data_IF_867375646833
#
_entry.id   IF_867375646833
#
_cell.length_a   1.000
_cell.length_b   1.000
_cell.length_c   1.000
_cell.angle_alpha   90.00
_cell.angle_beta   90.00
_cell.angle_gamma   90.00
#
_symmetry.space_group_name_H-M   'P 1'
#
loop_
_entity.id
_entity.type
_entity.pdbx_description
1 polymer ?
#
# COMPACT_ATOMS: atom_id res chain seq x y z
N UNK A 1 -3.97 -5.08 -15.16
CA UNK A 1 -3.96 -4.04 -14.49
C UNK A 1 -2.85 -2.71 -14.82
N UNK A 2 -2.14 -3.26 -15.97
CA UNK A 2 -1.87 -1.71 -16.67
C UNK A 2 -3.07 -0.78 -17.45
N UNK A 3 -3.68 -1.75 -18.27
CA UNK A 3 -4.52 -1.53 -18.71
C UNK A 3 -5.92 -0.46 -18.25
N UNK A 4 -6.29 -0.74 -17.11
CA UNK A 4 -6.79 0.25 -16.24
C UNK A 4 -6.66 0.80 -14.88
N UNK A 5 -5.10 1.31 -14.99
CA UNK A 5 -4.26 2.09 -14.38
C UNK A 5 -4.44 3.39 -15.06
N UNK A 6 -4.05 3.19 -16.78
CA UNK A 6 -4.29 3.80 -17.35
C UNK A 6 -5.27 4.29 -17.97
N UNK A 7 -6.68 3.83 -18.12
CA UNK A 7 -7.89 4.33 -17.92
C UNK A 7 -8.43 5.07 -16.93
N UNK A 8 -7.73 4.98 -15.43
CA UNK A 8 -8.14 6.01 -14.39
C UNK A 8 -7.49 6.87 -14.13
N UNK A 9 -5.81 7.16 -15.15
CA UNK A 9 -5.22 8.08 -14.94
C UNK A 9 -5.86 8.99 -16.22
N UNK A 10 -6.33 8.37 -17.56
CA UNK A 10 -6.99 9.31 -18.37
C UNK A 10 -8.23 9.85 -18.03
N UNK A 11 -8.89 9.19 -17.41
CA UNK A 11 -10.07 9.27 -17.41
C UNK A 11 -11.11 9.94 -15.64
N UNK A 12 -10.36 9.82 -14.70
CA UNK A 12 -10.55 9.68 -13.45
C UNK A 12 -11.73 8.85 -13.08
N UNK A 13 -11.65 7.65 -13.59
CA UNK A 13 -12.91 6.43 -13.00
C UNK A 13 -12.47 5.50 -13.42
N UNK A 14 -13.10 4.44 -12.81
CA UNK A 14 -12.83 2.55 -13.20
C UNK A 14 -13.49 2.65 -14.40
N UNK A 15 -12.59 1.40 -15.19
CA UNK A 15 -12.95 0.97 -16.25
C UNK A 15 -14.25 -0.18 -15.91
N UNK A 16 -15.03 -0.15 -17.25
CA UNK A 16 -16.15 -0.81 -17.21
C UNK A 16 -15.68 -2.63 -17.14
N UNK A 17 -14.97 -2.88 -17.37
CA UNK A 17 -14.49 -4.35 -17.41
C UNK A 17 -13.66 -4.45 -16.23
N UNK A 18 -13.49 -3.89 -15.21
CA UNK A 18 -12.91 -4.00 -13.66
C UNK A 18 -14.24 -4.21 -13.12
N UNK A 19 -14.55 -5.94 -13.33
CA UNK A 19 -15.40 -6.08 -12.14
C UNK A 19 -15.11 -6.96 -10.68
N UNK A 20 -15.30 -6.63 -9.61
CA UNK A 20 -14.67 -6.46 -8.05
C UNK A 20 -15.73 -7.25 -7.78
N UNK A 21 -15.11 -8.84 -7.77
CA UNK A 21 -15.67 -10.24 -7.50
C UNK A 21 -15.53 -11.04 -6.23
N UNK A 22 -14.01 -10.11 -5.77
CA UNK A 22 -13.63 -10.54 -4.41
C UNK A 22 -13.98 -10.01 -2.98
N UNK A 23 -15.20 -8.85 -3.15
CA UNK A 23 -15.54 -8.00 -1.78
C UNK A 23 -16.18 -8.34 -1.21
N UNK A 24 -15.52 -9.91 -0.94
CA UNK A 24 -16.69 -10.65 0.12
C UNK A 24 -15.84 -11.32 1.18
N UNK A 25 -14.67 -11.16 1.17
CA UNK A 25 -13.44 -11.66 2.34
C UNK A 25 -13.86 -11.18 3.80
N UNK A 26 -14.07 -11.66 4.70
CA UNK A 26 -14.50 -11.45 5.99
C UNK A 26 -13.02 -10.54 6.27
N UNK A 27 -13.59 -8.82 6.74
CA UNK A 27 -12.69 -8.18 7.34
C UNK A 27 -12.63 -8.61 8.93
N UNK A 28 -11.16 -8.84 9.25
CA UNK A 28 -11.05 -8.48 10.75
C UNK A 28 -11.21 -7.24 11.03
N UNK A 29 -11.46 -7.18 12.75
CA UNK A 29 -11.46 -6.23 13.18
C UNK A 29 -10.26 -5.01 13.05
N UNK A 30 -10.80 -3.64 12.80
CA UNK A 30 -9.55 -2.61 12.71
C UNK A 30 -8.58 -2.79 13.69
N UNK A 31 -7.32 -2.84 13.66
CA UNK A 31 -6.33 -2.68 14.88
C UNK A 31 -6.26 -0.88 15.50
N UNK A 32 -7.16 -0.23 14.63
CA UNK A 32 -6.58 1.34 14.55
C UNK A 32 -7.35 1.72 15.59
N UNK A 33 -7.25 2.82 16.65
CA UNK A 33 -8.11 2.69 17.75
C UNK A 33 -9.20 4.14 16.92
N UNK A 34 -10.58 3.97 17.47
CA UNK A 34 -11.21 5.30 17.12
C UNK A 34 -11.03 6.49 17.35
N UNK A 35 -10.20 7.11 18.18
CA UNK A 35 -9.95 7.92 18.48
C UNK A 35 -8.64 8.52 18.16
N UNK A 36 -7.37 7.84 17.06
CA UNK A 36 -6.71 7.95 16.00
C UNK A 36 -6.99 7.89 14.97
N UNK A 37 -8.39 7.16 14.46
CA UNK A 37 -9.38 7.51 13.43
C UNK A 37 -9.65 8.77 13.46
N UNK A 38 -10.04 9.46 14.50
CA UNK A 38 -10.84 10.71 14.26
C UNK A 38 -9.75 11.69 14.53
N UNK A 39 -8.81 11.95 15.24
CA UNK A 39 -7.34 12.51 15.11
C UNK A 39 -6.82 12.98 13.42
N UNK A 40 -6.26 11.76 12.82
CA UNK A 40 -6.61 11.66 11.46
C UNK A 40 -6.93 12.03 10.35
N UNK A 41 -8.80 11.93 10.75
CA UNK A 41 -10.03 12.99 10.15
C UNK A 41 -9.46 14.31 10.32
N UNK A 42 -9.38 14.69 11.55
CA UNK A 42 -9.44 15.98 12.00
C UNK A 42 -8.33 17.08 11.11
N UNK A 43 -6.91 16.35 11.17
CA UNK A 43 -6.17 16.44 10.69
C UNK A 43 -5.85 16.91 9.21
N UNK A 44 -6.72 15.80 8.40
CA UNK A 44 -6.86 16.07 6.93
C UNK A 44 -7.92 17.20 6.68
N UNK A 45 -8.90 16.85 7.30
CA UNK A 45 -10.03 18.03 7.82
C UNK A 45 -9.52 19.61 7.40
N UNK A 46 -8.53 19.87 8.44
CA UNK A 46 -8.00 21.41 8.96
C UNK A 46 -6.80 21.45 7.48
N UNK A 47 -6.27 20.52 7.00
CA UNK A 47 -5.38 20.62 5.31
C UNK A 47 -6.27 21.15 4.19
N UNK A 48 -7.70 20.85 4.38
CA UNK A 48 -8.49 20.59 3.25
C UNK A 48 -9.57 22.40 3.30
N UNK A 49 -9.02 22.63 4.39
CA UNK A 49 -9.58 24.16 4.76
C UNK A 49 -8.88 25.15 3.83
N UNK A 50 -9.98 26.46 3.61
CA UNK A 50 -8.83 27.17 2.51
C UNK A 50 -8.20 28.57 2.82
N UNK A 51 -7.04 28.18 1.74
CA UNK A 51 -5.72 29.11 2.29
C UNK A 51 -4.80 27.94 2.68
N UNK A 52 -5.39 26.44 2.88
CA UNK A 52 -4.45 25.39 2.92
C UNK A 52 -3.68 24.92 1.37
N UNK A 53 -2.74 23.97 1.72
CA UNK A 53 -2.19 23.35 0.23
C UNK A 53 -3.44 22.12 -0.32
N UNK A 54 -3.89 21.42 0.94
CA UNK A 54 -4.70 20.71 0.27
C UNK A 54 -6.30 20.81 -0.33
N UNK A 55 -6.51 22.25 0.05
CA UNK A 55 -7.66 23.19 -0.67
C UNK A 55 -7.54 23.38 -2.01
N UNK A 56 -6.06 23.81 -1.99
CA UNK A 56 -5.54 24.12 -3.54
C UNK A 56 -5.39 22.88 -4.10
N UNK A 57 -5.17 22.06 -3.77
CA UNK A 57 -5.03 20.55 -4.21
C UNK A 57 -6.25 19.89 -4.92
N UNK A 58 -7.30 19.71 -4.43
CA UNK A 58 -8.39 18.95 -4.68
C UNK A 58 -9.72 20.09 -5.07
N UNK A 59 -9.73 20.93 -4.62
CA UNK A 59 -10.88 22.11 -4.88
C UNK A 59 -10.99 23.00 -5.96
N UNK A 60 -9.67 23.44 -6.20
CA UNK A 60 -9.21 24.32 -7.11
C UNK A 60 -8.41 23.48 -8.08
N UNK A 61 -7.65 22.52 -8.20
CA UNK A 61 -6.56 21.92 -8.63
C UNK A 61 -7.78 20.49 -9.21
N UNK A 62 -9.03 20.20 -8.86
CA UNK A 62 -9.40 19.01 -8.97
C UNK A 62 -8.83 17.59 -9.06
N UNK A 63 -8.23 17.31 -8.38
CA UNK A 63 -7.37 16.39 -8.23
C UNK A 63 -8.12 15.18 -7.65
N UNK A 64 -7.57 13.65 -8.16
CA UNK A 64 -8.77 13.11 -7.93
C UNK A 64 -8.02 12.06 -7.31
N UNK A 65 -7.43 11.40 -6.23
CA UNK A 65 -6.96 10.31 -5.28
C UNK A 65 -7.81 8.69 -5.49
N UNK A 66 -7.08 8.48 -5.79
CA UNK A 66 -7.10 6.60 -5.81
C UNK A 66 -6.20 5.77 -5.05
N UNK A 67 -6.51 5.14 -4.37
CA UNK A 67 -5.83 4.21 -3.44
C UNK A 67 -5.36 2.90 -3.90
N UNK A 68 -4.58 2.06 -4.36
CA UNK A 68 -4.54 1.22 -5.18
C UNK A 68 -3.58 0.18 -3.98
N UNK A 69 -4.13 -0.81 -3.63
CA UNK A 69 -3.23 -1.66 -3.12
C UNK A 69 -2.80 -3.13 -3.47
N UNK A 70 -1.83 -4.04 -3.20
CA UNK A 70 -1.69 -5.19 -3.58
C UNK A 70 -0.33 -5.49 -2.90
N UNK A 71 0.11 -6.62 -2.59
CA UNK A 71 1.36 -7.40 -2.10
C UNK A 71 2.28 -8.02 -2.66
N UNK A 72 2.11 -7.57 -4.45
CA UNK A 72 3.03 -7.94 -5.55
C UNK A 72 3.00 -6.61 -6.57
N UNK A 73 2.59 -5.53 -5.99
CA UNK A 73 2.76 -4.48 -6.65
C UNK A 73 4.27 -3.68 -7.16
N UNK A 74 5.30 -4.53 -6.09
CA UNK A 74 6.94 -3.70 -6.16
C UNK A 74 7.55 -5.18 -6.34
N UNK A 75 7.10 -6.31 -7.18
CA UNK A 75 8.07 -7.18 -7.39
C UNK A 75 8.51 -6.35 -9.09
N UNK A 76 9.79 -7.60 -9.51
CA UNK A 76 10.19 -7.07 -10.76
C UNK A 76 9.37 -7.04 -12.10
N UNK A 77 8.85 -7.69 -12.22
CA UNK A 77 7.68 -7.96 -13.38
C UNK A 77 6.63 -6.71 -13.17
N UNK A 78 6.72 -5.82 -12.06
CA UNK A 78 5.41 -5.25 -12.18
C UNK A 78 6.17 -3.73 -12.65
N UNK A 79 7.59 -3.60 -13.06
CA UNK A 79 7.95 -2.13 -13.39
C UNK A 79 7.16 -1.18 -14.04
N UNK A 80 6.72 -1.81 -14.99
CA UNK A 80 5.59 -0.86 -15.94
C UNK A 80 4.69 -0.98 -14.93
N UNK A 81 4.04 -1.26 -14.36
CA UNK A 81 3.06 -0.89 -13.03
C UNK A 81 3.23 -0.27 -12.42
N UNK A 82 4.46 0.23 -12.06
CA UNK A 82 4.88 0.78 -10.36
C UNK A 82 5.39 2.07 -11.54
N UNK A 83 5.62 2.55 -12.59
CA UNK A 83 5.41 3.59 -13.21
C UNK A 83 4.18 4.66 -13.65
N UNK A 84 3.19 4.08 -13.60
CA UNK A 84 1.80 4.51 -13.22
C UNK A 84 1.02 4.72 -12.05
N UNK A 85 2.35 4.38 -11.01
CA UNK A 85 1.89 4.90 -9.66
C UNK A 85 2.51 6.32 -9.13
N UNK A 86 1.76 7.16 -8.67
CA UNK A 86 2.67 8.42 -8.17
C UNK A 86 3.18 8.10 -6.81
N UNK A 87 2.33 7.57 -5.92
CA UNK A 87 2.97 7.89 -4.75
C UNK A 87 3.05 6.08 -4.10
N UNK A 88 4.55 5.27 -3.96
CA UNK A 88 4.36 4.37 -3.77
C UNK A 88 4.71 4.08 -2.29
N UNK A 89 3.86 3.41 -1.66
CA UNK A 89 4.02 3.23 -0.10
C UNK A 89 4.72 1.29 -0.42
N UNK A 90 5.57 1.03 0.70
CA UNK A 90 5.97 0.03 0.84
C UNK A 90 6.22 -0.63 2.64
N UNK A 91 5.24 -1.73 3.49
CA UNK A 91 5.22 -2.09 4.41
C UNK A 91 5.93 -3.55 4.67
N UNK A 92 6.53 -2.80 6.00
CA UNK A 92 6.99 -4.18 6.01
C UNK A 92 6.66 -5.07 7.77
N UNK A 93 6.73 -6.48 7.33
CA UNK A 93 6.70 -7.71 8.51
C UNK A 93 7.32 -8.50 8.65
N UNK A 94 7.51 -9.12 10.02
CA UNK A 94 8.23 -10.27 10.01
C UNK A 94 7.66 -11.40 9.27
N UNK A 95 8.60 -12.54 8.92
CA UNK A 95 8.22 -13.90 9.11
C UNK A 95 6.86 -14.41 9.62
N UNK A 96 6.95 -14.26 11.25
CA UNK A 96 6.64 -14.60 12.08
C UNK A 96 4.81 -13.95 12.33
N UNK A 97 5.17 -12.54 12.10
CA UNK A 97 3.84 -11.84 12.44
C UNK A 97 3.17 -12.14 11.32
N UNK A 98 3.56 -12.48 9.58
CA UNK A 98 2.92 -12.50 8.51
C UNK A 98 2.22 -13.85 8.36
N UNK A 99 3.19 -15.50 9.02
CA UNK A 99 2.43 -16.57 9.08
C UNK A 99 1.52 -16.20 10.48
N UNK A 100 1.63 -15.75 11.32
CA UNK A 100 0.85 -15.81 12.43
C UNK A 100 -0.84 -15.12 11.80
N UNK A 101 -0.74 -14.03 11.00
CA UNK A 101 -1.83 -13.29 10.55
C UNK A 101 -2.51 -13.61 9.40
N UNK A 102 -1.88 -14.54 8.66
CA UNK A 102 -2.12 -15.43 7.52
C UNK A 102 -2.97 -16.87 7.82
N UNK A 103 -2.50 -17.62 9.22
CA UNK A 103 -2.85 -18.63 9.71
C UNK A 103 -4.22 -18.41 10.87
N UNK A 104 -3.72 -17.19 11.14
CA UNK A 104 -5.57 -16.48 11.56
C UNK A 104 -6.70 -16.34 10.69
N UNK A 105 -6.43 -16.25 9.39
CA UNK A 105 -7.58 -16.15 8.61
C UNK A 105 -8.56 -17.02 8.23
N UNK A 106 -10.01 -17.04 8.60
CA UNK A 106 -10.78 -18.07 8.42
C UNK A 106 -10.58 -18.91 6.93
N UNK A 107 -10.56 -18.37 6.16
CA UNK A 107 -10.28 -18.77 4.60
C UNK A 107 -10.52 -17.97 3.30
N UNK A 108 -10.29 -18.12 2.40
CA UNK A 108 -10.85 -17.11 1.25
C UNK A 108 -12.10 -17.54 0.27
N UNK A 109 -12.51 -16.43 -0.14
CA UNK A 109 -14.18 -17.17 -1.15
C UNK A 109 -13.08 -16.81 -2.01
N UNK A 110 -13.32 -17.89 -3.15
CA UNK A 110 -12.53 -17.86 -4.36
C UNK A 110 -13.89 -17.88 -5.54
N UNK A 111 -13.44 -18.00 -6.85
CA UNK A 111 -14.15 -18.29 -7.57
C UNK A 111 -14.64 -19.45 -7.96
N UNK A 112 -13.91 -20.66 -7.42
CA UNK A 112 -13.46 -21.82 -7.15
C UNK A 112 -14.44 -22.60 -5.87
N UNK A 113 -15.01 -21.32 -5.08
CA UNK A 113 -15.66 -22.19 -3.99
C UNK A 113 -14.49 -21.49 -2.53
N UNK A 114 -14.52 -22.07 -1.26
CA UNK A 114 -13.89 -21.76 -0.03
C UNK A 114 -12.62 -22.04 -0.44
N UNK A 115 -11.60 -21.29 -0.27
CA UNK A 115 -9.94 -21.79 -0.10
C UNK A 115 -9.59 -21.53 1.55
N UNK A 116 -9.47 -22.46 1.92
CA UNK A 116 -8.10 -22.43 3.07
C UNK A 116 -6.97 -22.87 3.07
N UNK A 117 -6.09 -22.34 3.23
CA UNK A 117 -4.32 -22.67 3.64
C UNK A 117 -3.91 -24.29 4.07
N UNK A 118 -3.56 -24.88 3.04
CA UNK A 118 -3.02 -26.60 3.18
C UNK A 118 -2.07 -26.35 4.64
N UNK A 119 -1.88 -27.39 5.29
CA UNK A 119 -0.83 -27.46 5.80
C UNK A 119 0.54 -26.88 5.82
N UNK A 120 1.08 -25.83 6.04
CA UNK A 120 2.40 -25.66 5.87
C UNK A 120 2.83 -24.82 4.96
N UNK A 121 1.52 -24.13 4.04
CA UNK A 121 1.91 -23.67 2.94
C UNK A 121 2.39 -22.38 2.80
N UNK A 122 2.29 -21.49 4.30
CA UNK A 122 3.11 -20.87 4.11
C UNK A 122 4.65 -20.57 3.83
N UNK A 123 4.85 -22.08 4.72
CA UNK A 123 6.59 -22.03 4.65
C UNK A 123 7.36 -22.38 3.05
N UNK A 124 6.04 -23.37 2.51
CA UNK A 124 6.62 -23.87 1.30
C UNK A 124 5.79 -23.13 0.14
N UNK A 125 5.21 -22.09 -0.32
CA UNK A 125 4.50 -20.89 -1.22
C UNK A 125 4.86 -19.81 -0.73
N UNK A 126 4.08 -19.22 0.31
CA UNK A 126 3.69 -18.05 0.76
C UNK A 126 5.16 -16.95 0.56
N UNK A 127 5.58 -17.70 2.14
CA UNK A 127 6.63 -16.81 2.22
C UNK A 127 8.24 -16.96 1.13
N UNK A 128 8.13 -18.24 0.86
CA UNK A 128 9.52 -18.43 -0.71
C UNK A 128 8.94 -17.25 -1.51
N UNK A 129 7.67 -17.07 -2.23
CA UNK A 129 7.40 -16.28 -3.28
C UNK A 129 7.44 -14.44 -2.48
N UNK A 130 7.21 -14.36 -1.66
CA UNK A 130 7.67 -12.99 -0.83
C UNK A 130 8.96 -12.58 -0.66
N UNK A 131 9.93 -13.38 -0.92
CA UNK A 131 11.24 -13.50 -0.42
C UNK A 131 11.68 -13.12 -2.38
N UNK A 132 11.25 -13.95 -2.83
CA UNK A 132 11.50 -13.99 -4.41
C UNK A 132 10.98 -12.44 -4.92
N UNK A 133 10.26 -12.08 -4.96
CA UNK A 133 9.39 -10.96 -5.14
C UNK A 133 9.84 -9.55 -4.79
N UNK A 134 10.39 -9.96 -3.63
CA UNK A 134 11.10 -8.42 -3.33
C UNK A 134 12.52 -8.35 -2.38
N UNK A 135 13.08 -9.24 -2.50
CA UNK A 135 14.62 -9.46 -1.78
C UNK A 135 15.75 -8.23 -2.36
N UNK A 136 14.83 -7.79 -3.42
CA UNK A 136 15.76 -6.69 -4.60
C UNK A 136 15.52 -5.29 -3.62
N UNK A 137 14.63 -5.30 -3.27
CA UNK A 137 14.45 -4.11 -2.25
C UNK A 137 15.35 -3.98 -0.63
N UNK A 138 16.32 -4.58 -0.60
CA UNK A 138 16.82 -5.51 0.54
C UNK A 138 18.35 -5.68 0.53
N UNK A 139 19.17 -5.42 1.60
CA UNK A 139 20.21 -5.33 1.65
C UNK A 139 20.38 -6.58 1.63
N UNK A 140 21.30 -6.78 0.84
CA UNK A 140 21.97 -8.93 0.66
C UNK A 140 20.72 -9.89 0.60
N UNK A 141 19.66 -8.73 0.32
CA UNK A 141 18.39 -9.78 -0.07
C UNK A 141 17.56 -10.09 1.11
N UNK A 142 18.08 -9.95 1.84
CA UNK A 142 17.17 -10.15 3.58
C UNK A 142 16.17 -9.54 3.73
N UNK A 143 14.66 -10.15 3.11
CA UNK A 143 13.39 -9.25 3.28
C UNK A 143 12.88 -9.25 4.90
N UNK A 144 14.40 -9.52 5.93
CA UNK A 144 13.84 -9.38 7.34
C UNK A 144 14.89 -8.46 7.57
N UNK A 145 15.69 -7.70 7.16
CA UNK A 145 17.01 -6.73 7.21
C UNK A 145 16.72 -5.40 7.28
N UNK A 146 17.54 -4.99 6.61
CA UNK A 146 17.88 -3.24 6.00
C UNK A 146 16.89 -3.25 4.48
N UNK A 147 16.52 -1.86 4.65
CA UNK A 147 15.79 -2.07 3.33
C UNK A 147 16.92 -1.42 2.84
N UNK A 148 16.98 -1.62 1.50
CA UNK A 148 18.10 -0.70 0.29
C UNK A 148 17.84 0.12 -0.12
N UNK A 149 18.26 1.33 0.50
CA UNK A 149 17.99 2.97 0.56
C UNK A 149 18.10 3.63 -0.95
N UNK A 150 19.21 2.89 -1.62
CA UNK A 150 19.50 3.53 -2.78
C UNK A 150 18.67 2.78 -3.76
N UNK A 151 18.09 1.59 -3.64
CA UNK A 151 16.70 1.22 -4.40
C UNK A 151 15.81 1.66 -4.26
N UNK A 152 15.40 2.17 -2.92
CA UNK A 152 14.05 2.67 -2.55
C UNK A 152 14.06 4.43 -3.37
N UNK A 153 15.07 4.64 -3.26
CA UNK A 153 15.20 5.97 -3.83
C UNK A 153 15.08 6.70 -5.15
N UNK A 154 15.98 5.13 -6.21
CA UNK A 154 16.00 5.24 -7.53
C UNK A 154 14.33 4.98 -7.84
N UNK A 155 13.51 4.24 -7.49
CA UNK A 155 11.93 3.61 -7.80
C UNK A 155 11.33 4.13 -7.14
N UNK A 156 11.91 5.73 -6.03
CA UNK A 156 10.72 6.22 -5.52
C UNK A 156 9.95 5.74 -4.61
N UNK A 157 10.19 4.69 -4.25
CA UNK A 157 9.46 3.98 -2.75
C UNK A 157 9.55 4.23 -1.30
N UNK A 158 8.33 4.96 -0.65
CA UNK A 158 8.21 5.34 0.22
C UNK A 158 8.36 3.93 1.11
N UNK A 159 8.74 4.33 2.87
CA UNK A 159 9.03 3.24 3.67
C UNK A 159 9.33 3.92 4.84
N UNK A 160 9.38 2.85 6.25
CA UNK A 160 9.17 3.17 7.20
C UNK A 160 10.84 2.90 7.17
N UNK A 161 11.81 3.30 6.64
CA UNK A 161 12.91 2.92 7.07
C UNK A 161 13.66 3.25 8.05
N UNK A 162 14.35 2.20 8.71
CA UNK A 162 15.19 2.39 10.24
C UNK A 162 14.23 2.26 11.40
N UNK A 163 13.05 2.02 11.05
CA UNK A 163 11.78 1.64 12.30
C UNK A 163 11.97 0.17 12.61
N UNK A 164 12.46 -0.93 11.46
CA UNK A 164 12.62 -2.13 11.82
C UNK A 164 11.09 -2.79 11.31
N UNK A 165 10.68 -3.89 11.35
CA UNK A 165 9.74 -4.93 10.82
C UNK A 165 8.42 -4.51 12.03
N UNK A 166 7.60 -5.20 11.90
CA UNK A 166 6.38 -5.02 12.65
C UNK A 166 5.61 -3.67 12.84
N UNK A 167 5.70 -2.76 12.57
CA UNK A 167 5.35 -1.40 13.31
C UNK A 167 3.73 -1.75 13.13
N UNK A 168 2.99 -0.79 14.12
CA UNK A 168 1.85 -1.48 14.89
C UNK A 168 1.14 -0.41 13.53
N UNK A 169 -0.16 -0.39 13.27
CA UNK A 169 -0.92 0.23 12.36
C UNK A 169 -1.54 1.46 13.17
N UNK A 170 -1.41 1.91 13.93
CA UNK A 170 -1.65 3.05 14.28
C UNK A 170 -0.56 4.19 13.65
N UNK A 171 0.39 3.74 14.32
CA UNK A 171 1.37 4.75 13.92
C UNK A 171 1.49 4.18 12.61
N UNK A 172 1.79 3.10 11.20
CA UNK A 172 1.57 2.93 10.09
C UNK A 172 0.55 3.74 9.54
N UNK A 173 -0.55 3.80 9.85
CA UNK A 173 -1.43 4.92 9.27
C UNK A 173 -1.20 6.07 9.39
N UNK A 174 -0.60 6.77 10.56
CA UNK A 174 -0.16 8.00 10.53
C UNK A 174 0.97 8.40 9.40
N UNK A 175 2.07 7.28 9.46
CA UNK A 175 3.14 7.45 8.93
C UNK A 175 2.47 7.70 7.32
N UNK A 176 1.57 6.74 6.46
CA UNK A 176 0.62 7.16 5.48
C UNK A 176 0.33 8.26 4.77
N UNK A 177 -0.65 8.72 6.12
CA UNK A 177 -0.97 9.89 5.71
C UNK A 177 -0.22 10.86 5.46
N UNK A 178 0.78 11.28 6.42
CA UNK A 178 1.68 12.29 6.76
C UNK A 178 2.25 12.28 5.11
N UNK A 179 2.83 10.83 4.56
CA UNK A 179 3.95 10.74 3.35
C UNK A 179 2.85 11.42 2.63
N UNK A 180 1.86 10.69 2.14
CA UNK A 180 0.61 11.31 1.33
C UNK A 180 0.40 12.62 1.07
N UNK A 181 0.00 13.54 1.96
CA UNK A 181 0.23 14.99 2.11
C UNK A 181 1.39 15.41 1.75
N UNK A 182 2.63 15.19 1.99
CA UNK A 182 3.58 15.59 2.01
C UNK A 182 4.06 15.56 0.29
N UNK A 183 3.83 14.13 -0.15
CA UNK A 183 3.82 13.96 -1.66
C UNK A 183 3.54 14.84 -2.99
N UNK A 184 1.68 15.05 -2.56
CA UNK A 184 0.67 15.73 -2.67
C UNK A 184 0.96 17.00 -3.05
N UNK A 185 1.28 17.97 -1.67
CA UNK A 185 2.36 18.98 -2.01
C UNK A 185 3.13 19.47 -2.84
N UNK A 186 4.03 18.83 -2.56
CA UNK A 186 5.73 18.45 -3.28
C UNK A 186 5.16 18.45 -4.93
N UNK A 187 4.25 17.50 -5.61
CA UNK A 187 3.91 17.75 -6.86
C UNK A 187 2.86 18.92 -7.20
N UNK A 188 2.16 19.12 -6.09
CA UNK A 188 1.26 20.85 -6.65
C UNK A 188 2.52 21.56 -6.74
N UNK A 189 3.13 22.01 -5.86
CA UNK A 189 4.59 22.96 -6.32
C UNK A 189 5.80 22.64 -7.22
N UNK A 190 5.75 21.53 -8.09
CA UNK A 190 6.43 21.26 -9.05
C UNK A 190 7.79 20.45 -8.69
N UNK A 191 7.97 19.90 -7.35
CA UNK A 191 8.58 19.17 -7.18
C UNK A 191 8.62 18.05 -6.92
N UNK A 192 8.90 17.41 -8.06
CA UNK A 192 9.16 16.06 -8.32
C UNK A 192 10.10 15.43 -8.75
#
# INVERSE_FOLDING_TARGET
MERALTHIREKGTFPPFVDSKEDKNSVGRCPVSDAKIEAVKAKIEAWLQPGNPGHAIFTEGKLNVCLFDGFLLYCKEMETTMKLIDIKLFLLVSRAKATQRREARDGYVTLEGFWQDPPGYVDKIVWPNYVESHAWLFKDGNVEGELNEEVLSEKNIKAQVGKGLDIDMETTLEWTVDTIITELEKRASGQS
#
